data_IF_652326813503
#
_entry.id   IF_652326813503
#
_cell.length_a   1.000
_cell.length_b   1.000
_cell.length_c   1.000
_cell.angle_alpha   90.00
_cell.angle_beta   90.00
_cell.angle_gamma   90.00
#
_symmetry.space_group_name_H-M   'P 1'
#
loop_
_entity.id
_entity.type
_entity.pdbx_description
1 polymer ?
#
# COMPACT_ATOMS: atom_id res chain seq x y z
N UNK A 1 65.49 -23.64 -56.00
CA UNK A 1 63.97 -22.86 -56.21
C UNK A 1 63.48 -22.48 -55.08
N UNK A 2 62.92 -21.10 -55.08
CA UNK A 2 62.41 -20.49 -53.77
C UNK A 2 61.46 -19.94 -54.27
N UNK A 3 60.01 -20.02 -53.23
CA UNK A 3 58.90 -19.87 -53.21
C UNK A 3 58.88 -18.80 -52.30
N UNK A 4 58.53 -17.88 -52.90
CA UNK A 4 57.81 -16.13 -52.37
C UNK A 4 57.03 -16.53 -52.24
N UNK A 5 56.32 -16.10 -50.65
CA UNK A 5 54.86 -15.70 -50.05
C UNK A 5 54.93 -14.30 -50.00
N UNK A 6 54.21 -13.97 -50.67
CA UNK A 6 53.37 -12.62 -50.72
C UNK A 6 52.56 -12.31 -49.44
N UNK A 7 53.23 -11.46 -48.66
CA UNK A 7 52.37 -10.69 -47.53
C UNK A 7 51.33 -9.58 -48.42
N UNK A 8 49.79 -9.98 -47.66
CA UNK A 8 49.06 -9.08 -48.23
C UNK A 8 48.72 -8.32 -47.02
N UNK A 9 48.89 -6.87 -47.34
CA UNK A 9 48.78 -5.32 -46.29
C UNK A 9 47.34 -5.93 -45.66
N UNK A 10 47.38 -5.96 -44.09
CA UNK A 10 46.05 -5.68 -43.26
C UNK A 10 45.08 -4.21 -43.59
N UNK A 11 44.03 -4.23 -44.08
CA UNK A 11 42.86 -3.37 -44.22
C UNK A 11 41.74 -3.51 -42.94
N UNK A 12 42.04 -4.79 -42.64
CA UNK A 12 40.56 -4.97 -40.85
C UNK A 12 40.76 -4.91 -39.96
N UNK A 13 41.73 -3.99 -39.40
CA UNK A 13 41.86 -3.49 -38.32
C UNK A 13 41.55 -2.22 -38.25
N UNK A 14 41.57 -1.15 -38.65
CA UNK A 14 40.16 -0.38 -38.32
C UNK A 14 39.05 0.32 -38.31
N UNK A 15 38.10 -0.53 -38.70
CA UNK A 15 36.54 -1.04 -38.97
C UNK A 15 36.25 -1.58 -37.76
N UNK A 16 37.07 -2.87 -37.12
CA UNK A 16 36.77 -3.23 -35.84
C UNK A 16 37.13 -2.53 -34.55
N UNK A 17 37.79 -1.24 -34.26
CA UNK A 17 38.02 -0.40 -33.27
C UNK A 17 36.65 0.54 -33.17
N UNK A 18 36.16 1.09 -34.11
CA UNK A 18 35.01 2.00 -33.90
C UNK A 18 33.77 1.51 -33.45
N UNK A 19 33.79 -0.10 -33.92
CA UNK A 19 32.40 -0.94 -33.67
C UNK A 19 32.63 -1.38 -32.58
N UNK A 20 33.41 -1.39 -31.73
CA UNK A 20 33.95 -2.05 -30.04
C UNK A 20 33.52 -0.89 -29.33
N UNK A 21 34.25 0.41 -29.78
CA UNK A 21 33.66 1.56 -28.76
C UNK A 21 32.21 1.77 -28.99
N UNK A 22 31.43 1.86 -29.85
CA UNK A 22 30.01 1.97 -30.13
C UNK A 22 29.70 0.98 -29.12
N UNK A 23 29.80 -0.31 -29.46
CA UNK A 23 29.40 -1.51 -29.02
C UNK A 23 29.42 -0.89 -26.66
N UNK A 24 30.74 -0.69 -26.59
CA UNK A 24 30.75 -0.15 -25.23
C UNK A 24 30.19 0.43 -24.69
N UNK A 25 29.93 1.79 -25.49
CA UNK A 25 28.83 2.64 -25.17
C UNK A 25 27.54 2.87 -25.10
N UNK A 26 26.96 2.03 -25.96
CA UNK A 26 25.61 1.28 -25.83
C UNK A 26 25.65 0.26 -24.28
N UNK A 27 26.52 -0.38 -24.18
CA UNK A 27 26.46 -0.98 -22.91
C UNK A 27 26.61 -0.47 -21.88
N UNK A 28 27.31 0.47 -21.53
CA UNK A 28 27.28 1.68 -20.33
C UNK A 28 26.13 2.25 -20.14
N UNK A 29 25.14 2.63 -21.11
CA UNK A 29 24.04 3.14 -21.35
C UNK A 29 23.28 2.83 -20.76
N UNK A 30 23.07 1.14 -21.21
CA UNK A 30 22.06 0.00 -20.92
C UNK A 30 22.28 -0.33 -19.28
N UNK A 31 23.55 0.09 -18.63
CA UNK A 31 23.95 -0.86 -17.34
C UNK A 31 23.41 0.73 -16.22
N UNK A 32 23.12 1.92 -16.86
CA UNK A 32 22.99 3.06 -15.95
C UNK A 32 21.40 3.27 -16.09
N UNK A 33 20.80 2.71 -17.57
CA UNK A 33 19.07 2.76 -17.12
C UNK A 33 18.56 1.58 -16.21
N UNK A 34 19.51 0.18 -16.28
CA UNK A 34 19.47 -0.79 -14.87
C UNK A 34 19.82 -0.19 -13.90
N UNK A 35 20.28 0.50 -13.33
CA UNK A 35 20.28 1.44 -11.91
C UNK A 35 19.41 2.11 -11.77
N UNK A 36 18.68 2.85 -12.61
CA UNK A 36 17.64 3.01 -11.93
C UNK A 36 16.47 3.03 -11.70
N UNK A 37 15.66 1.53 -12.43
CA UNK A 37 14.83 0.87 -11.99
C UNK A 37 14.98 -0.07 -10.70
N UNK A 38 16.17 0.13 -9.93
CA UNK A 38 15.86 -0.66 -8.38
C UNK A 38 16.03 0.04 -7.45
N UNK A 39 14.99 1.29 -7.10
CA UNK A 39 15.70 2.25 -6.12
C UNK A 39 14.21 3.11 -5.71
N UNK A 40 12.63 2.20 -5.92
CA UNK A 40 11.62 2.41 -5.76
C UNK A 40 11.06 0.62 -5.46
N UNK A 41 11.82 0.10 -4.26
CA UNK A 41 11.17 -0.81 -3.57
C UNK A 41 11.31 -0.11 -1.85
N UNK A 42 8.87 0.32 -1.78
CA UNK A 42 9.19 0.82 -0.42
C UNK A 42 9.72 -0.60 0.65
N UNK A 43 10.59 0.06 1.06
CA UNK A 43 11.39 -1.06 2.56
C UNK A 43 9.96 -0.88 3.50
N UNK A 44 9.24 -2.04 3.52
CA UNK A 44 8.50 -2.21 4.89
C UNK A 44 6.77 -2.72 4.24
N UNK A 45 6.86 -3.91 3.93
CA UNK A 45 5.85 -4.49 2.88
C UNK A 45 5.74 -5.71 4.61
N UNK A 46 5.05 -5.28 5.75
CA UNK A 46 3.94 -6.07 6.51
C UNK A 46 2.40 -6.43 5.44
N UNK A 47 2.92 -7.64 4.85
CA UNK A 47 1.67 -7.82 3.89
C UNK A 47 0.79 -6.45 3.03
N UNK A 48 0.93 -6.81 1.97
CA UNK A 48 0.24 -6.55 0.83
C UNK A 48 -0.69 -4.96 0.95
N UNK A 49 -0.73 -4.15 1.88
CA UNK A 49 -1.06 -3.15 2.29
C UNK A 49 -0.14 -2.01 2.81
N UNK A 50 -0.80 -0.81 2.10
CA UNK A 50 -0.31 0.45 2.14
C UNK A 50 0.26 0.78 3.49
N UNK A 51 1.67 1.06 3.61
CA UNK A 51 1.90 2.11 4.83
C UNK A 51 1.67 3.34 4.71
N UNK A 52 1.08 3.79 6.11
CA UNK A 52 0.55 5.14 6.52
C UNK A 52 1.93 6.42 6.36
N UNK A 53 2.70 6.74 5.71
CA UNK A 53 3.65 8.20 5.16
C UNK A 53 3.11 9.68 5.50
N UNK A 54 1.88 9.88 5.21
CA UNK A 54 0.77 11.63 5.31
C UNK A 54 -0.45 11.37 6.02
N UNK A 55 -0.41 11.55 7.15
CA UNK A 55 -1.70 11.94 7.94
C UNK A 55 -2.58 12.96 7.09
N UNK A 56 -2.22 14.31 6.80
CA UNK A 56 -2.45 15.18 6.19
C UNK A 56 -3.62 14.66 5.04
N UNK A 57 -2.65 14.30 4.50
CA UNK A 57 -3.30 13.60 2.72
C UNK A 57 -4.25 12.77 2.82
N UNK A 58 -4.15 11.72 3.91
CA UNK A 58 -4.75 10.81 3.58
C UNK A 58 -6.40 10.96 4.89
N UNK A 59 -5.91 12.29 5.31
CA UNK A 59 -7.25 13.14 6.01
C UNK A 59 -8.22 13.86 5.31
N UNK A 60 -7.38 14.26 4.19
CA UNK A 60 -7.82 15.28 3.18
C UNK A 60 -8.63 14.41 1.90
N UNK A 61 -8.27 13.15 1.89
CA UNK A 61 -8.94 11.98 0.95
C UNK A 61 -10.44 11.65 2.31
N UNK A 62 -10.07 11.41 3.29
CA UNK A 62 -10.94 11.10 3.98
C UNK A 62 -12.78 11.80 4.35
N UNK A 63 -11.90 13.15 4.25
CA UNK A 63 -13.05 14.36 4.44
C UNK A 63 -13.64 14.24 3.14
N UNK A 64 -12.95 14.26 1.72
CA UNK A 64 -13.33 14.39 0.65
C UNK A 64 -14.37 13.04 -0.27
N UNK A 65 -14.43 12.24 0.18
CA UNK A 65 -15.22 10.59 0.37
C UNK A 65 -16.02 10.71 1.22
N UNK A 66 -15.94 10.99 2.46
CA UNK A 66 -16.58 10.84 3.28
C UNK A 66 -16.26 9.51 4.45
N UNK A 67 -15.01 9.04 3.78
CA UNK A 67 -14.91 7.25 4.11
C UNK A 67 -14.01 7.42 5.70
N UNK A 68 -14.25 6.59 6.41
CA UNK A 68 -13.40 6.54 7.74
C UNK A 68 -12.12 6.11 7.11
N UNK A 69 -11.06 6.75 8.08
CA UNK A 69 -9.58 5.95 7.77
C UNK A 69 -9.85 4.84 8.74
N UNK A 70 -8.98 3.62 8.26
CA UNK A 70 -8.78 2.26 8.94
C UNK A 70 -7.37 2.18 9.30
N UNK A 71 -6.66 2.02 10.66
CA UNK A 71 -5.58 2.06 10.98
C UNK A 71 -5.10 1.24 11.56
N UNK A 72 -4.31 0.11 10.93
CA UNK A 72 -3.65 -1.14 11.93
C UNK A 72 -2.26 -0.39 12.19
N UNK A 73 -2.27 -0.33 13.83
CA UNK A 73 -0.90 -0.54 14.03
C UNK A 73 -0.28 -1.54 14.52
N UNK A 74 1.27 -1.74 14.23
CA UNK A 74 1.37 -3.01 13.62
C UNK A 74 3.44 -2.89 14.67
N UNK A 75 4.16 -4.03 14.13
CA UNK A 75 5.30 -3.71 14.04
C UNK A 75 5.91 -5.15 12.96
N UNK A 76 7.04 -5.00 12.67
CA UNK A 76 7.68 -6.24 12.06
C UNK A 76 8.14 -7.68 13.10
N UNK A 77 8.28 -7.63 14.97
CA UNK A 77 8.57 -8.45 15.32
C UNK A 77 6.99 -8.66 15.54
N UNK A 78 5.91 -9.05 15.40
CA UNK A 78 4.63 -8.76 15.94
C UNK A 78 4.47 -9.96 14.79
N UNK A 79 4.23 -11.44 15.05
CA UNK A 79 3.53 -12.28 14.77
C UNK A 79 1.96 -12.07 14.49
N UNK A 80 1.32 -11.49 15.41
CA UNK A 80 0.02 -11.02 15.54
C UNK A 80 -0.48 -10.64 14.33
N UNK A 81 0.23 -9.35 14.21
CA UNK A 81 0.45 -8.39 13.33
C UNK A 81 0.28 -9.17 12.00
N UNK A 82 1.33 -9.47 11.49
CA UNK A 82 1.28 -10.97 10.39
C UNK A 82 0.35 -11.54 9.65
N UNK A 83 -0.15 -12.08 10.94
CA UNK A 83 -1.44 -13.05 10.63
C UNK A 83 -2.65 -12.33 10.05
N UNK A 84 -2.82 -11.14 11.18
CA UNK A 84 -3.70 -9.90 10.54
C UNK A 84 -3.82 -9.42 9.09
N UNK A 85 -2.23 -8.70 8.93
CA UNK A 85 -2.06 -8.19 7.96
C UNK A 85 -2.41 -9.49 6.26
N UNK A 86 -1.88 -10.71 6.69
CA UNK A 86 -2.26 -11.35 5.23
C UNK A 86 -3.34 -11.99 5.14
N UNK A 87 -4.19 -12.31 6.11
CA UNK A 87 -5.18 -12.81 6.06
C UNK A 87 -6.32 -11.88 6.15
N UNK A 88 -6.62 -11.14 6.40
CA UNK A 88 -7.41 -9.78 6.64
C UNK A 88 -6.86 -8.86 5.88
N UNK A 89 -6.30 -8.01 6.00
CA UNK A 89 -5.74 -6.20 5.42
C UNK A 89 -5.73 -6.55 4.21
N UNK A 90 -4.37 -7.28 3.59
CA UNK A 90 -4.02 -7.87 2.58
C UNK A 90 -5.23 -7.81 1.50
N UNK A 91 -6.46 -9.25 1.57
CA UNK A 91 -7.47 -9.64 1.12
C UNK A 91 -8.27 -7.98 0.86
N UNK A 92 -8.94 -7.40 1.86
CA UNK A 92 -9.40 -5.69 1.81
C UNK A 92 -8.68 -4.99 0.98
N UNK A 93 -7.51 -4.81 1.49
CA UNK A 93 -6.51 -3.87 0.44
C UNK A 93 -6.83 -3.83 -1.22
N UNK A 94 -6.68 -5.16 -1.37
CA UNK A 94 -6.20 -5.76 -2.84
C UNK A 94 -7.87 -6.26 -3.55
N UNK A 95 -8.43 -6.49 -3.18
CA UNK A 95 -9.91 -7.08 -3.38
C UNK A 95 -11.05 -5.92 -4.18
N UNK A 96 -10.40 -4.59 -4.24
CA UNK A 96 -11.53 -3.73 -4.93
C UNK A 96 -12.57 -3.54 -4.25
N UNK A 97 -13.19 -3.75 -3.16
CA UNK A 97 -14.46 -3.67 -2.55
C UNK A 97 -14.21 -2.55 -1.46
N UNK A 98 -13.02 -2.65 -1.16
CA UNK A 98 -12.82 -2.12 0.31
C UNK A 98 -12.00 -0.90 0.11
N UNK A 99 -10.76 -1.02 -0.39
CA UNK A 99 -9.71 0.21 -0.47
C UNK A 99 -10.38 1.18 -0.97
N UNK A 100 -10.61 2.91 -0.73
CA UNK A 100 -11.09 4.15 -1.59
C UNK A 100 -12.67 3.74 -1.71
N UNK A 101 -13.03 2.69 -1.55
CA UNK A 101 -14.65 2.75 -1.79
C UNK A 101 -15.53 2.38 -0.44
N UNK A 102 -14.96 2.18 0.21
CA UNK A 102 -15.98 1.42 1.84
C UNK A 102 -14.61 2.31 3.31
N UNK A 103 -13.23 2.20 3.05
CA UNK A 103 -12.41 2.67 3.74
C UNK A 103 -11.19 3.05 3.17
N UNK A 104 -10.54 3.90 3.58
CA UNK A 104 -8.73 4.45 3.46
C UNK A 104 -8.33 3.74 4.91
N UNK A 105 -7.33 2.46 4.34
CA UNK A 105 -6.68 1.28 4.70
C UNK A 105 -5.20 1.79 5.34
N UNK A 106 -4.34 1.94 5.77
CA UNK A 106 -3.11 2.37 6.16
C UNK A 106 -2.28 1.06 7.49
N UNK A 107 -1.36 0.86 6.90
CA UNK A 107 -0.46 0.16 8.18
C UNK A 107 0.13 1.37 8.85
N UNK A 108 0.67 1.28 10.23
CA UNK A 108 1.73 2.13 11.12
C UNK A 108 2.40 1.32 11.73
N UNK A 109 3.82 1.23 11.08
CA UNK A 109 5.07 0.69 11.92
C UNK A 109 5.62 1.63 12.80
N UNK A 110 4.86 0.69 14.46
CA UNK A 110 5.43 1.43 15.30
C UNK A 110 7.00 1.60 15.85
N UNK A 111 7.39 0.34 15.05
CA UNK A 111 9.07 0.10 14.68
C UNK A 111 9.78 0.92 13.69
N UNK A 112 8.81 1.87 12.88
CA UNK A 112 9.46 2.58 11.78
C UNK A 112 10.14 3.36 12.15
N UNK A 113 11.55 3.62 12.02
CA UNK A 113 12.61 5.43 12.26
C UNK A 113 11.57 7.05 11.42
N UNK A 114 11.81 7.16 12.22
CA UNK A 114 11.82 8.95 11.39
C UNK A 114 10.45 9.69 11.73
N UNK A 115 9.50 10.68 11.10
CA UNK A 115 8.35 11.20 11.66
C UNK A 115 7.60 11.42 10.14
N UNK A 116 5.86 11.12 10.06
CA UNK A 116 5.24 11.81 8.98
C UNK A 116 4.58 12.48 9.08
N UNK A 117 4.27 13.97 8.38
CA UNK A 117 3.05 14.73 8.28
C UNK A 117 1.73 14.02 9.04
N UNK A 118 1.60 14.70 10.23
CA UNK A 118 0.67 14.19 11.00
C UNK A 118 -1.01 15.04 10.33
N UNK A 119 -2.22 14.56 11.25
CA UNK A 119 -3.25 15.20 10.79
C UNK A 119 -3.42 17.13 10.58
N UNK A 120 -2.64 17.53 11.57
CA UNK A 120 -2.31 19.65 11.72
C UNK A 120 -1.13 19.65 11.16
N UNK A 121 -0.58 18.81 9.99
CA UNK A 121 0.60 19.20 9.12
C UNK A 121 2.18 19.07 10.40
N UNK A 122 2.07 18.59 11.22
CA UNK A 122 3.26 18.86 11.72
C UNK A 122 3.68 17.63 11.99
N UNK A 123 5.41 17.50 12.16
CA UNK A 123 5.89 15.53 12.05
C UNK A 123 5.44 15.00 13.05
N UNK A 124 4.87 14.05 12.91
CA UNK A 124 4.02 12.76 13.93
C UNK A 124 5.30 11.22 13.66
N UNK A 125 6.10 11.10 15.19
CA UNK A 125 6.58 9.99 15.31
C UNK A 125 5.56 9.00 15.55
N UNK A 126 6.04 7.44 14.80
CA UNK A 126 4.67 6.70 15.05
C UNK A 126 4.56 5.87 16.28
N UNK A 127 5.40 5.56 16.67
CA UNK A 127 6.06 4.80 17.91
C UNK A 127 4.99 5.83 19.19
N UNK A 128 5.65 7.51 19.07
CA UNK A 128 4.97 7.78 20.01
C UNK A 128 3.70 8.31 20.41
N UNK A 129 3.36 8.28 18.77
CA UNK A 129 1.59 8.72 18.27
C UNK A 129 0.93 7.23 18.96
N UNK A 130 1.34 6.47 18.90
CA UNK A 130 1.11 4.64 19.05
C UNK A 130 0.71 4.81 20.63
N UNK A 131 1.63 5.16 21.55
CA UNK A 131 1.57 5.04 22.91
C UNK A 131 0.82 6.52 23.72
N UNK A 132 0.84 7.47 23.10
CA UNK A 132 -0.42 8.76 23.45
C UNK A 132 -1.69 8.25 23.42
N UNK A 133 -1.74 7.48 21.80
CA UNK A 133 -3.24 7.15 21.36
C UNK A 133 -3.53 5.86 22.45
N UNK A 134 -2.58 4.93 23.23
CA UNK A 134 -2.69 3.58 23.89
C UNK A 134 -3.07 2.64 22.65
N UNK A 135 -2.36 2.97 21.44
CA UNK A 135 -2.27 1.86 20.42
C UNK A 135 -1.06 0.98 20.09
N UNK A 136 -0.25 0.96 21.33
CA UNK A 136 1.28 0.43 20.82
C UNK A 136 0.76 -0.98 22.01
N UNK A 137 0.22 -1.77 21.79
CA UNK A 137 -0.59 -2.77 22.04
C UNK A 137 -0.98 -3.36 20.64
N UNK A 138 0.00 -3.97 19.86
CA UNK A 138 -0.04 -4.69 18.73
C UNK A 138 -0.65 -5.89 18.35
N UNK A 139 -1.29 -6.39 17.52
CA UNK A 139 -2.47 -5.13 16.26
C UNK A 139 -3.17 -4.49 17.39
N UNK A 140 -3.64 -3.14 17.03
CA UNK A 140 -4.34 -2.38 17.10
C UNK A 140 -4.91 -1.67 16.20
N UNK A 141 -6.63 -1.70 15.99
CA UNK A 141 -7.25 -1.27 14.84
C UNK A 141 -8.04 0.01 14.86
N UNK A 142 -7.75 0.94 14.99
CA UNK A 142 -8.80 2.56 14.70
C UNK A 142 -9.31 2.68 13.59
N UNK A 143 -10.79 2.78 14.14
CA UNK A 143 -11.11 3.73 13.06
C UNK A 143 -11.73 5.42 12.89
N UNK A 144 -10.53 6.03 12.05
CA UNK A 144 -10.29 7.56 12.49
C UNK A 144 -11.88 8.79 11.12
N UNK A 145 -12.01 9.55 11.61
CA UNK A 145 -12.15 10.58 10.56
C UNK A 145 -11.02 11.58 10.12
N UNK A 146 -11.13 12.20 9.29
CA UNK A 146 -10.08 12.56 8.25
C UNK A 146 -9.61 13.81 9.44
N UNK A 147 -9.40 14.28 10.83
CA UNK A 147 -8.92 14.64 11.40
C UNK A 147 -8.53 14.28 12.47
N UNK A 148 -8.06 12.93 12.36
CA UNK A 148 -7.54 11.33 13.05
C UNK A 148 -8.27 11.59 14.88
N UNK A 149 -9.40 11.55 14.52
CA UNK A 149 -10.34 11.33 15.64
C UNK A 149 -11.05 10.19 15.78
N UNK A 150 -11.15 9.47 16.93
CA UNK A 150 -11.44 8.30 16.52
C UNK A 150 -13.30 7.99 16.95
N UNK A 151 -13.77 7.47 16.02
CA UNK A 151 -15.15 7.50 15.66
C UNK A 151 -15.70 6.26 15.91
N UNK A 152 -15.01 5.23 16.02
CA UNK A 152 -15.97 3.82 16.61
C UNK A 152 -14.83 3.26 17.41
N UNK A 153 -15.54 2.46 17.64
CA UNK A 153 -14.29 1.28 18.89
C UNK A 153 -13.30 0.49 18.10
N UNK A 154 -12.04 0.67 18.88
CA UNK A 154 -11.14 0.20 18.33
C UNK A 154 -11.14 -1.40 18.34
N UNK A 155 -10.03 -2.15 17.71
CA UNK A 155 -10.48 -3.49 17.97
C UNK A 155 -9.14 -4.09 18.96
N UNK A 156 -8.54 -4.20 19.56
CA UNK A 156 -7.39 -4.61 20.32
C UNK A 156 -7.06 -6.02 20.18
N UNK A 157 -5.95 -6.25 19.52
CA UNK A 157 -5.33 -7.53 19.36
C UNK A 157 -6.33 -8.08 18.34
N UNK A 158 -6.05 -9.85 18.23
CA UNK A 158 -6.70 -10.55 17.50
C UNK A 158 -7.44 -11.90 17.95
N UNK A 159 -8.79 -11.76 18.43
CA UNK A 159 -9.69 -12.80 19.25
C UNK A 159 -10.36 -13.95 18.40
N UNK A 160 -10.64 -13.79 17.08
CA UNK A 160 -11.23 -15.09 16.51
C UNK A 160 -10.73 -13.70 15.26
N UNK A 161 -10.04 -14.65 14.43
CA UNK A 161 -9.72 -14.40 12.98
C UNK A 161 -10.71 -14.26 12.08
N UNK A 162 -11.39 -15.76 11.68
CA UNK A 162 -12.57 -15.79 10.48
C UNK A 162 -13.42 -14.90 10.42
N UNK A 163 -13.49 -14.18 12.16
CA UNK A 163 -14.93 -13.07 12.56
C UNK A 163 -14.44 -11.92 12.68
N UNK A 164 -13.02 -11.79 12.12
CA UNK A 164 -12.51 -10.09 12.21
C UNK A 164 -13.29 -9.37 11.28
N UNK A 165 -13.32 -9.27 10.14
CA UNK A 165 -13.79 -8.56 8.73
C UNK A 165 -15.22 -8.29 9.14
N UNK A 166 -15.85 -8.77 9.63
CA UNK A 166 -17.31 -8.71 10.57
C UNK A 166 -17.31 -7.30 11.52
N UNK A 167 -16.22 -7.81 12.71
CA UNK A 167 -15.75 -6.81 13.47
C UNK A 167 -15.72 -5.27 12.85
N UNK A 168 -14.59 -5.55 11.58
CA UNK A 168 -14.35 -3.84 11.01
C UNK A 168 -15.46 -3.48 10.33
N UNK A 169 -16.92 -4.71 9.74
CA UNK A 169 -17.22 -4.26 9.02
C UNK A 169 -18.95 -3.03 9.59
N UNK A 170 -18.80 -3.69 11.13
CA UNK A 170 -19.79 -3.52 11.97
C UNK A 170 -19.44 -2.07 12.27
N UNK A 171 -17.72 -1.53 12.77
CA UNK A 171 -17.23 -0.41 13.21
C UNK A 171 -17.57 0.10 12.24
N UNK A 172 -17.02 -0.02 10.92
CA UNK A 172 -16.87 0.90 9.83
C UNK A 172 -18.85 1.54 9.17
N UNK A 173 -20.11 0.44 9.98
CA UNK A 173 -21.30 1.37 9.97
C UNK A 173 -21.24 2.24 10.98
N UNK A 174 -20.68 1.90 12.56
CA UNK A 174 -20.50 3.19 13.19
C UNK A 174 -19.80 4.59 12.63
N UNK A 175 -19.23 4.52 11.93
CA UNK A 175 -18.30 5.72 11.68
C UNK A 175 -18.67 5.91 10.70
N UNK A 176 -19.41 4.98 9.44
CA UNK A 176 -19.71 5.90 8.35
C UNK A 176 -21.79 6.80 8.77
N UNK A 177 -22.23 6.38 10.43
CA UNK A 177 -23.38 7.01 10.65
C UNK A 177 -22.90 8.16 11.46
N UNK A 178 -21.78 8.16 11.74
CA UNK A 178 -20.87 9.59 12.17
C UNK A 178 -20.11 10.53 11.58
N UNK A 179 -19.87 9.99 10.25
CA UNK A 179 -19.56 10.98 8.91
C UNK A 179 -20.68 11.12 8.22
N UNK A 180 -21.71 10.88 8.25
CA UNK A 180 -22.99 11.17 7.16
C UNK A 180 -23.07 10.61 5.97
N UNK A 181 -22.29 9.28 5.67
CA UNK A 181 -22.40 8.54 4.83
C UNK A 181 -23.32 7.62 4.98
N UNK A 182 -24.02 7.44 3.83
CA UNK A 182 -25.52 6.51 3.28
C UNK A 182 -25.08 5.29 3.36
N UNK A 183 -23.50 4.74 3.32
CA UNK A 183 -22.94 3.56 2.88
C UNK A 183 -23.57 2.17 4.14
N UNK A 184 -23.74 1.06 4.41
CA UNK A 184 -24.27 0.25 5.60
C UNK A 184 -23.31 -1.33 4.42
N UNK A 185 -22.60 -1.64 5.15
CA UNK A 185 -21.95 -2.94 4.63
C UNK A 185 -22.57 -3.82 5.67
N UNK A 186 -23.03 -4.94 4.96
CA UNK A 186 -23.53 -5.90 5.60
C UNK A 186 -22.39 -7.45 6.58
N UNK A 187 -23.21 -8.20 7.23
CA UNK A 187 -22.14 -9.18 8.43
C UNK A 187 -20.56 -9.41 7.94
N UNK A 188 -20.91 -9.87 6.29
CA UNK A 188 -19.72 -10.79 6.60
C UNK A 188 -19.07 -9.98 4.69
N UNK A 189 -17.95 -10.47 4.16
CA UNK A 189 -17.38 -9.96 3.26
C UNK A 189 -18.13 -10.47 1.88
N UNK A 190 -18.79 -11.79 2.02
CA UNK A 190 -19.06 -12.65 0.97
C UNK A 190 -20.48 -12.18 0.33
N UNK A 191 -21.63 -11.71 1.67
CA UNK A 191 -22.49 -10.60 1.36
C UNK A 191 -22.25 -9.43 0.55
N UNK A 192 -21.57 -8.66 0.88
CA UNK A 192 -20.74 -7.40 0.60
C UNK A 192 -20.81 -7.68 -0.97
N UNK A 193 -20.02 -8.93 -1.37
CA UNK A 193 -19.02 -8.84 -2.81
C UNK A 193 -21.15 -9.09 -3.67
N UNK A 194 -21.34 -10.06 -2.74
CA UNK A 194 -22.81 -10.37 -3.65
C UNK A 194 -23.81 -8.90 -3.85
N UNK A 195 -23.89 -7.97 -2.54
CA UNK A 195 -24.52 -6.52 -2.93
C UNK A 195 -23.85 -5.84 -3.84
N UNK A 196 -22.72 -5.62 -3.55
CA UNK A 196 -21.91 -4.86 -5.19
C UNK A 196 -22.74 -5.42 -6.51
N UNK A 197 -22.59 -6.77 -6.74
CA UNK A 197 -22.91 -7.81 -7.90
C UNK A 197 -24.18 -7.48 -8.24
N UNK A 198 -25.10 -7.27 -7.57
CA UNK A 198 -26.56 -6.82 -7.97
C UNK A 198 -26.73 -5.59 -8.06
N UNK A 199 -25.61 -4.48 -7.71
CA UNK A 199 -25.67 -2.72 -7.67
C UNK A 199 -25.39 -2.49 -9.31
N UNK A 200 -24.17 -3.86 -9.58
CA UNK A 200 -23.87 -3.29 -10.90
C UNK A 200 -24.59 -4.36 -12.24
N UNK A 201 -25.22 -5.26 -11.41
CA UNK A 201 -26.22 -5.73 -12.62
C UNK A 201 -27.76 -4.90 -12.57
N UNK A 202 -27.92 -4.10 -11.73
CA UNK A 202 -29.12 -2.58 -11.63
C UNK A 202 -28.65 -1.76 -12.50
N UNK A 203 -27.75 -1.17 -12.67
CA UNK A 203 -27.00 -0.69 -13.57
C UNK A 203 -27.23 -0.73 -15.31
N UNK A 204 -28.19 -0.06 -15.77
CA UNK A 204 -28.26 0.26 -17.10
C UNK A 204 -27.02 0.33 -17.92
N UNK A 205 -26.44 -0.25 -18.70
CA UNK A 205 -24.99 -0.02 -19.60
C UNK A 205 -25.60 1.28 -20.20
N UNK A 206 -24.71 2.12 -20.00
CA UNK A 206 -24.85 3.81 -20.33
C UNK A 206 -24.45 3.35 -21.76
N UNK A 207 -25.26 3.09 -22.88
CA UNK A 207 -24.84 3.04 -24.37
C UNK A 207 -23.93 3.91 -25.06
N UNK A 208 -23.53 4.02 -25.83
CA UNK A 208 -22.86 4.70 -26.39
C UNK A 208 -23.29 5.68 -27.40
#
# INVERSE_FOLDING_TARGET
MAISTGRVPGTYNRLNASFQRLAMLFAALFWSLAAYAQSDRPSGVHGSFQELQDCQLLGQESRAKKLPIVLMFGAQWCEFCQTLSEQVFAPMALGGMYEGKAMLLRHVGIDEPGSIPGFDGKPLNKAKWAYELGADLTPTTLFLDGQGREIAPRIVGISNIELFTGLIHRNLNIAYAKLGNPLRLPATPELYEQQLKAQTASQPADKP
#
